data_IF_121170675337
#
_entry.id   IF_121170675337
#
_cell.length_a   1.000
_cell.length_b   1.000
_cell.length_c   1.000
_cell.angle_alpha   90.00
_cell.angle_beta   90.00
_cell.angle_gamma   90.00
#
_symmetry.space_group_name_H-M   'P 1'
#
loop_
_entity.id
_entity.type
_entity.pdbx_description
1 polymer ?
#
# COMPACT_ATOMS: atom_id res chain seq x y z
N UNK A 1 6.43 8.31 1.86
CA UNK A 1 6.85 6.79 2.50
C UNK A 1 6.86 6.74 3.75
N UNK A 2 6.95 7.70 4.75
CA UNK A 2 7.37 7.57 6.18
C UNK A 2 5.01 7.62 6.31
N UNK A 3 4.47 7.80 6.06
CA UNK A 3 3.04 7.45 6.46
C UNK A 3 2.56 6.16 6.00
N UNK A 4 3.06 5.55 4.90
CA UNK A 4 2.41 4.78 4.24
C UNK A 4 2.71 3.68 5.26
N UNK A 5 4.34 3.72 5.72
CA UNK A 5 5.02 2.19 6.27
C UNK A 5 4.54 2.84 7.87
N UNK A 6 4.20 3.48 8.45
CA UNK A 6 3.81 3.66 9.61
C UNK A 6 2.11 3.26 9.45
N UNK A 7 1.55 3.27 8.43
CA UNK A 7 0.08 2.98 8.45
C UNK A 7 0.22 1.66 8.15
N UNK A 8 1.41 1.08 7.65
CA UNK A 8 1.03 -0.73 7.53
C UNK A 8 1.58 -1.01 8.88
N UNK A 9 2.75 -0.62 9.33
CA UNK A 9 2.99 -1.33 10.32
C UNK A 9 1.76 -1.34 11.64
N UNK A 10 0.91 -0.33 11.60
CA UNK A 10 -0.11 0.19 12.59
C UNK A 10 -1.37 -1.12 12.17
N UNK A 11 -1.55 -1.56 11.01
CA UNK A 11 -2.62 -2.45 10.53
C UNK A 11 -1.76 -3.76 10.80
N UNK A 12 -0.39 -4.26 10.39
CA UNK A 12 0.19 -5.24 10.91
C UNK A 12 -0.18 -5.49 12.41
N UNK A 13 0.36 -4.81 13.25
CA UNK A 13 -0.11 -4.81 14.80
C UNK A 13 -1.27 -5.49 14.89
N UNK A 14 -2.31 -4.64 14.42
CA UNK A 14 -3.99 -5.15 14.54
C UNK A 14 -4.29 -6.26 14.08
N UNK A 15 -3.52 -6.54 13.24
CA UNK A 15 -3.52 -8.11 12.46
C UNK A 15 -3.23 -9.12 13.23
N UNK A 16 -1.93 -8.93 13.98
CA UNK A 16 -1.36 -9.81 14.82
C UNK A 16 -2.30 -10.12 15.96
N UNK A 17 -2.62 -8.92 16.58
CA UNK A 17 -3.38 -9.03 17.82
C UNK A 17 -4.83 -9.91 17.71
N UNK A 18 -5.47 -9.85 16.44
CA UNK A 18 -6.85 -10.60 15.75
C UNK A 18 -6.27 -11.64 15.18
N UNK A 19 -4.82 -12.40 15.46
CA UNK A 19 -3.91 -13.48 14.95
C UNK A 19 -4.82 -13.45 13.08
N UNK A 20 -4.46 -12.51 12.45
CA UNK A 20 -4.51 -12.31 11.03
C UNK A 20 -3.18 -12.25 10.44
N UNK A 21 -2.88 -12.44 10.99
CA UNK A 21 -1.27 -11.84 10.14
C UNK A 21 -0.72 -13.47 9.14
N UNK A 22 -1.03 -14.42 9.20
CA UNK A 22 -1.03 -15.58 8.59
C UNK A 22 -1.54 -15.74 7.55
N UNK A 23 -2.86 -15.02 7.28
CA UNK A 23 -3.60 -15.23 6.14
C UNK A 23 -2.94 -14.91 5.08
N UNK A 24 -3.41 -15.51 4.15
CA UNK A 24 -2.62 -15.61 2.67
C UNK A 24 -3.41 -14.60 1.51
N UNK A 25 -5.43 -15.15 2.11
CA UNK A 25 -6.48 -14.50 1.76
C UNK A 25 -6.64 -13.43 2.41
N UNK A 26 -7.12 -12.37 1.26
CA UNK A 26 -7.71 -11.08 1.75
C UNK A 26 -8.69 -11.28 3.12
N UNK A 27 -8.36 -10.61 3.99
CA UNK A 27 -9.07 -10.28 5.12
C UNK A 27 -9.31 -9.10 5.86
N UNK A 28 -10.49 -8.78 6.49
CA UNK A 28 -10.53 -7.29 6.73
C UNK A 28 -9.96 -7.12 8.19
N UNK A 29 -9.24 -5.69 8.56
CA UNK A 29 -8.72 -5.30 9.93
C UNK A 29 -9.48 -4.22 9.68
N UNK A 30 -10.53 -4.48 10.29
CA UNK A 30 -11.16 -2.81 10.80
C UNK A 30 -11.57 -1.93 9.74
N UNK A 31 -11.87 -2.51 8.50
CA UNK A 31 -12.25 -1.83 7.46
C UNK A 31 -10.69 -1.33 6.51
N UNK A 32 -9.45 -2.04 6.58
CA UNK A 32 -8.91 -2.42 5.88
C UNK A 32 -8.62 -3.60 5.78
N UNK A 33 -8.19 -3.85 3.96
CA UNK A 33 -8.47 -5.54 3.68
C UNK A 33 -6.65 -5.86 3.69
N UNK A 34 -6.49 -7.09 4.49
CA UNK A 34 -4.79 -7.04 4.88
C UNK A 34 -4.95 -8.69 4.28
N UNK A 35 -3.62 -8.74 3.77
CA UNK A 35 -3.12 -10.31 3.49
C UNK A 35 -1.52 -10.28 4.51
N UNK A 36 -1.62 -11.29 5.09
CA UNK A 36 -0.21 -11.80 6.31
C UNK A 36 -0.47 -10.12 6.86
N UNK A 37 -1.20 -9.88 7.66
CA UNK A 37 -1.55 -8.47 8.38
C UNK A 37 -1.23 -7.27 7.87
N UNK A 38 -0.33 -7.24 6.58
CA UNK A 38 -0.23 -5.73 5.84
C UNK A 38 -1.52 -5.71 5.06
N UNK A 39 -1.91 -4.30 4.45
CA UNK A 39 -2.27 -4.10 3.99
C UNK A 39 -2.81 -4.51 2.44
N UNK A 40 -3.10 -4.75 1.33
CA UNK A 40 -3.57 -4.63 0.40
C UNK A 40 -3.01 -3.34 -0.66
N UNK A 41 -2.38 -3.80 -1.33
CA UNK A 41 -1.90 -2.85 -2.15
C UNK A 41 -3.56 -1.88 -3.52
N UNK A 42 -4.58 -2.40 -2.83
CA UNK A 42 -5.71 -2.26 -3.28
C UNK A 42 -6.43 -1.14 -2.63
N UNK A 43 -7.52 -0.54 -3.19
CA UNK A 43 -8.30 0.86 -3.16
C UNK A 43 -9.14 0.59 -1.78
N UNK A 44 -9.67 -1.22 -1.26
CA UNK A 44 -9.84 -0.89 0.23
C UNK A 44 -8.74 -1.36 1.27
N UNK A 45 -7.69 -1.65 0.75
CA UNK A 45 -6.44 -1.68 1.52
C UNK A 45 -5.35 -0.54 1.84
N UNK A 46 -3.93 -0.18 1.03
CA UNK A 46 -3.20 0.81 2.07
C UNK A 46 -4.08 2.39 1.87
N UNK A 47 -4.54 2.33 0.93
CA UNK A 47 -5.77 3.47 0.55
C UNK A 47 -6.72 4.06 1.42
N UNK A 48 -6.89 2.86 2.25
CA UNK A 48 -7.96 3.52 3.88
C UNK A 48 -7.16 3.16 4.66
N UNK A 49 -5.88 2.65 4.86
CA UNK A 49 -4.84 2.46 5.92
C UNK A 49 -3.99 4.32 6.35
N UNK A 50 -4.05 4.59 5.06
CA UNK A 50 -2.94 6.25 4.99
C UNK A 50 -4.48 7.18 4.91
N UNK A 51 -4.51 8.13 5.80
CA UNK A 51 -5.35 9.11 5.99
C UNK A 51 -4.56 10.21 5.05
N UNK A 52 -5.66 10.63 4.47
CA UNK A 52 -5.87 11.65 2.51
C UNK A 52 -4.93 10.99 1.76
N UNK A 53 -5.08 9.78 1.44
CA UNK A 53 -4.43 8.84 0.43
C UNK A 53 -5.08 8.74 -0.90
N UNK A 54 -6.45 9.26 -0.66
CA UNK A 54 -7.26 8.88 -1.42
C UNK A 54 -7.64 9.92 -2.00
N UNK A 55 -7.48 11.36 -1.58
CA UNK A 55 -8.03 12.95 -1.58
C UNK A 55 -7.14 13.51 -1.62
N UNK A 56 -5.95 13.77 -1.32
CA UNK A 56 -4.49 14.44 -1.51
C UNK A 56 -3.81 14.05 -2.51
N UNK A 57 -3.69 13.05 -2.84
CA UNK A 57 -2.47 11.81 -3.33
C UNK A 57 -3.25 11.67 -4.70
N UNK A 58 -2.27 11.70 -5.87
CA UNK A 58 -2.60 10.61 -7.23
C UNK A 58 -1.69 9.27 -6.62
N UNK A 59 -3.11 8.55 -6.64
CA UNK A 59 -2.08 7.08 -6.57
C UNK A 59 -3.07 6.19 -7.15
N UNK A 60 -2.88 4.93 -7.64
CA UNK A 60 -2.91 4.09 -8.67
C UNK A 60 -2.54 2.79 -8.50
N UNK A 61 -3.15 1.73 -8.92
CA UNK A 61 -2.70 -0.03 -8.46
C UNK A 61 -2.13 -0.13 -9.90
N UNK A 62 -0.89 -0.66 -9.79
CA UNK A 62 0.24 -1.35 -10.32
C UNK A 62 0.46 -2.64 -10.13
N UNK A 63 -0.26 -3.54 -10.65
CA UNK A 63 -0.27 -5.13 -10.07
C UNK A 63 -0.02 -5.02 -8.46
N UNK A 64 0.46 -5.95 -7.60
CA UNK A 64 0.63 -6.04 -6.51
C UNK A 64 1.28 -4.98 -5.45
N UNK A 65 1.43 -3.80 -6.40
CA UNK A 65 1.80 -2.37 -6.09
C UNK A 65 1.03 -1.28 -5.73
N UNK A 66 1.02 -0.16 -5.39
CA UNK A 66 0.60 0.75 -5.41
C UNK A 66 1.49 1.89 -5.52
N UNK A 67 1.39 3.09 -6.55
CA UNK A 67 2.14 3.81 -7.10
C UNK A 67 1.39 4.93 -6.85
N UNK A 68 2.12 6.01 -5.98
CA UNK A 68 1.75 7.35 -5.52
C UNK A 68 2.82 8.04 -5.32
N UNK A 69 2.11 9.56 -5.77
CA UNK A 69 2.86 11.05 -6.40
C UNK A 69 1.81 12.00 -5.66
N UNK A 70 2.38 13.18 -5.91
CA UNK A 70 1.65 14.31 -6.14
C UNK A 70 0.39 14.82 -6.55
N UNK A 71 -0.95 15.31 -6.32
CA UNK A 71 -1.92 15.35 -6.78
C UNK A 71 -1.50 16.38 -8.33
N UNK A 72 -2.23 16.01 -9.32
CA UNK A 72 -2.26 16.05 -10.73
C UNK A 72 -2.90 16.73 -10.90
N UNK A 73 -3.67 17.20 -12.28
CA UNK A 73 -5.09 17.38 -13.35
C UNK A 73 -4.89 16.14 -13.99
N UNK A 74 -3.43 15.70 -14.46
CA UNK A 74 -3.35 14.89 -15.24
C UNK A 74 -2.50 13.52 -14.96
N UNK A 75 -2.84 12.90 -13.71
CA UNK A 75 -1.74 11.99 -13.40
C UNK A 75 -2.67 11.17 -12.17
N UNK A 76 -3.37 10.36 -12.78
CA UNK A 76 -4.82 9.45 -12.33
C UNK A 76 -4.46 8.24 -12.60
N UNK A 77 -3.68 7.72 -13.56
CA UNK A 77 -3.11 6.27 -13.74
C UNK A 77 -1.88 5.80 -13.47
N UNK A 78 -1.52 4.69 -13.27
CA UNK A 78 -0.09 4.11 -12.44
C UNK A 78 1.02 4.30 -13.79
N UNK A 79 0.23 4.17 -15.24
CA UNK A 79 1.66 4.92 -16.11
C UNK A 79 1.66 5.94 -15.99
N UNK A 80 0.78 6.70 -15.93
CA UNK A 80 1.35 8.61 -15.64
C UNK A 80 2.11 9.22 -14.71
N UNK A 81 1.89 8.12 -13.61
CA UNK A 81 2.62 8.55 -12.42
C UNK A 81 3.81 7.71 -12.28
N UNK A 82 3.96 6.54 -13.02
CA UNK A 82 5.63 6.19 -13.53
C UNK A 82 6.38 7.29 -14.16
N UNK A 83 5.75 7.56 -15.15
CA UNK A 83 5.97 8.69 -16.28
C UNK A 83 6.57 9.82 -15.43
N UNK A 84 6.35 10.27 -14.19
CA UNK A 84 6.98 11.23 -13.35
C UNK A 84 8.19 11.11 -13.31
N UNK A 85 8.61 9.83 -12.70
CA UNK A 85 10.04 9.87 -12.28
C UNK A 85 10.09 10.09 -10.59
N UNK A 86 8.48 10.71 -10.24
CA UNK A 86 8.90 11.03 -8.96
C UNK A 86 7.75 10.84 -8.31
N UNK A 87 7.62 9.41 -7.57
CA UNK A 87 7.10 8.89 -6.93
C UNK A 87 7.34 7.73 -6.00
N UNK A 88 6.28 7.47 -5.12
CA UNK A 88 6.49 6.22 -3.83
C UNK A 88 6.01 5.16 -4.26
N UNK A 89 6.58 3.94 -4.64
CA UNK A 89 5.74 2.87 -4.51
C UNK A 89 5.55 2.06 -3.39
N UNK A 90 4.24 1.71 -2.95
CA UNK A 90 4.30 0.71 -2.03
C UNK A 90 4.16 -0.62 -2.78
N UNK A 91 4.72 -1.77 -2.20
CA UNK A 91 4.19 -3.15 -2.59
C UNK A 91 3.70 -4.10 -1.35
N UNK A 92 2.31 -4.65 -1.86
CA UNK A 92 1.79 -5.22 -0.73
C UNK A 92 2.61 -6.42 -0.25
N UNK A 93 2.21 -6.84 0.58
CA UNK A 93 2.74 -8.39 1.65
C UNK A 93 2.60 -10.03 0.51
N UNK A 94 3.45 -10.94 0.59
CA UNK A 94 3.53 -11.85 -0.47
C UNK A 94 3.80 -12.46 0.38
N UNK A 95 3.31 -14.31 -0.16
CA UNK A 95 4.25 -15.52 0.53
C UNK A 95 3.19 -16.38 0.30
N UNK A 96 4.04 -17.91 0.61
CA UNK A 96 3.33 -18.86 0.71
C UNK A 96 3.33 -20.23 2.03
N UNK A 97 2.57 -20.52 2.36
CA UNK A 97 2.51 -21.45 3.30
C UNK A 97 2.65 -21.14 4.46
N UNK A 98 2.48 -19.83 4.82
CA UNK A 98 2.68 -19.66 6.39
C UNK A 98 4.38 -18.61 6.09
N UNK A 99 5.07 -18.77 5.21
CA UNK A 99 6.20 -17.42 5.09
C UNK A 99 6.02 -16.45 4.49
N UNK A 100 5.89 -15.13 4.82
CA UNK A 100 5.52 -13.94 4.81
C UNK A 100 6.03 -13.28 3.94
N UNK A 101 6.51 -12.18 2.97
CA UNK A 101 7.52 -11.03 2.89
C UNK A 101 6.73 -10.14 3.33
N UNK A 102 7.16 -9.26 4.09
CA UNK A 102 6.51 -8.09 4.37
C UNK A 102 6.43 -7.45 3.64
N UNK A 103 5.48 -6.46 3.10
CA UNK A 103 4.84 -5.12 2.67
C UNK A 103 6.39 -4.28 3.04
N UNK A 104 6.17 -3.09 1.63
CA UNK A 104 7.39 -2.30 1.47
C UNK A 104 7.56 -1.31 1.03
N UNK A 105 8.07 -0.41 0.81
CA UNK A 105 8.02 0.89 -0.15
C UNK A 105 9.18 1.36 -0.32
N UNK A 106 9.11 1.59 -1.48
CA UNK A 106 10.66 2.80 -2.35
C UNK A 106 9.82 4.08 -2.85
N UNK A 107 10.63 4.63 -3.30
CA UNK A 107 10.85 6.12 -3.78
C UNK A 107 11.67 5.96 -4.56
N UNK A 108 10.94 6.75 -6.33
CA UNK A 108 11.70 6.94 -6.94
C UNK A 108 11.95 8.33 -7.04
N UNK A 109 12.89 9.00 -7.24
CA UNK A 109 13.64 10.42 -7.33
C UNK A 109 13.71 11.35 -8.67
N UNK A 110 13.76 10.23 -9.29
CA UNK A 110 14.25 10.30 -10.80
C UNK A 110 14.36 12.23 -11.46
N UNK A 111 13.33 12.67 -11.22
CA UNK A 111 12.70 14.53 -11.75
C UNK A 111 11.80 14.60 -10.35
N UNK A 112 11.99 14.37 -9.38
CA UNK A 112 12.00 15.47 -8.12
C UNK A 112 13.21 16.14 -7.66
#
# INVERSE_FOLDING_TARGET
KGAIDGAAGITYGKAALLGKDTQSAAVDVDGISTKFGYPVAADGGINKAVLGLDTDWAAAVSGSSRVITFKGSDVDTAAKIVATECYVTYTEASGSGGVASAASTSIDLGKC
#
